data_IF_943873542251
#
_entry.id   IF_943873542251
#
_cell.length_a   1.000
_cell.length_b   1.000
_cell.length_c   1.000
_cell.angle_alpha   90.00
_cell.angle_beta   90.00
_cell.angle_gamma   90.00
#
_symmetry.space_group_name_H-M   'P 1'
#
loop_
_entity.id
_entity.type
_entity.pdbx_description
1 polymer ?
#
# COMPACT_ATOMS: atom_id res chain seq x y z
N UNK A 1 8.92 8.72 10.45
CA UNK A 1 8.21 8.24 8.71
C UNK A 1 8.16 9.76 8.37
N UNK A 2 8.47 9.75 7.22
CA UNK A 2 7.99 10.74 5.74
C UNK A 2 6.77 11.30 6.26
N UNK A 3 6.52 12.47 5.43
CA UNK A 3 5.13 12.71 5.42
C UNK A 3 4.69 11.92 4.21
N UNK A 4 3.34 11.53 4.39
CA UNK A 4 2.25 11.39 2.98
C UNK A 4 2.92 11.79 1.73
N UNK A 5 3.33 11.13 0.42
CA UNK A 5 3.24 10.99 -0.44
C UNK A 5 2.42 11.76 -1.03
N UNK A 6 2.71 12.96 -2.27
CA UNK A 6 1.74 14.03 -2.84
C UNK A 6 0.62 13.11 -3.75
N UNK A 7 0.99 12.09 -4.09
CA UNK A 7 0.17 10.73 -5.04
C UNK A 7 -1.07 10.52 -4.32
N UNK A 8 -1.08 10.36 -3.01
CA UNK A 8 -2.28 9.92 -1.86
C UNK A 8 -2.71 10.29 -1.43
N UNK A 9 -2.49 12.15 -1.10
CA UNK A 9 -3.55 13.04 -0.65
C UNK A 9 -4.85 12.94 -0.95
N UNK A 10 -5.16 12.32 -2.14
CA UNK A 10 -6.94 12.42 -2.72
C UNK A 10 -7.93 11.72 -2.18
N UNK A 11 -6.75 10.72 -1.46
CA UNK A 11 -7.02 9.60 -0.33
C UNK A 11 -8.01 10.14 1.06
N UNK A 12 -8.84 9.91 1.01
CA UNK A 12 -10.24 10.17 2.21
C UNK A 12 -9.37 10.07 3.76
N UNK A 13 -8.94 11.32 4.23
CA UNK A 13 -8.65 11.36 5.87
C UNK A 13 -6.75 11.44 5.60
N UNK A 14 -6.23 10.92 4.20
CA UNK A 14 -5.14 11.16 3.89
C UNK A 14 -3.97 11.97 5.32
N UNK A 15 -4.98 12.89 5.27
CA UNK A 15 -3.83 14.21 6.16
C UNK A 15 -4.34 14.45 7.40
N UNK A 16 -5.07 12.97 7.99
CA UNK A 16 -5.21 13.04 9.31
C UNK A 16 -3.92 12.07 10.04
N UNK A 17 -3.34 11.50 9.07
CA UNK A 17 -2.24 10.37 9.39
C UNK A 17 -0.89 10.84 10.17
N UNK A 18 -0.86 10.72 10.86
CA UNK A 18 0.11 10.89 11.84
C UNK A 18 1.48 10.11 11.47
N UNK A 19 2.89 11.04 11.53
CA UNK A 19 3.65 10.34 11.55
C UNK A 19 5.35 10.20 12.51
N UNK A 20 4.36 10.71 13.91
CA UNK A 20 5.03 10.86 14.94
C UNK A 20 4.16 10.40 16.30
N UNK A 21 4.85 9.33 16.70
CA UNK A 21 4.36 8.29 17.99
C UNK A 21 3.87 9.45 18.91
N UNK A 22 2.83 8.83 19.64
CA UNK A 22 2.70 10.01 20.87
C UNK A 22 3.01 8.48 22.12
N UNK A 23 3.64 8.98 22.84
CA UNK A 23 4.32 7.81 24.03
C UNK A 23 3.16 7.84 25.12
N UNK A 24 2.06 8.57 25.25
CA UNK A 24 1.66 8.32 26.41
C UNK A 24 -0.05 7.86 25.93
N UNK A 25 -0.41 7.54 24.92
CA UNK A 25 -1.75 6.95 24.61
C UNK A 25 -1.70 5.66 24.59
N UNK A 26 -2.86 5.03 25.17
CA UNK A 26 -3.04 3.52 25.57
C UNK A 26 -4.05 3.40 24.31
N UNK A 27 -3.88 2.00 24.09
CA UNK A 27 -4.93 1.79 23.06
C UNK A 27 -5.87 0.06 23.24
N UNK A 28 -6.65 0.21 23.23
CA UNK A 28 -7.47 -1.57 23.50
C UNK A 28 -7.31 -2.01 22.59
N UNK A 29 -7.20 -2.09 21.12
CA UNK A 29 -6.40 -2.71 20.38
C UNK A 29 -5.78 -1.88 18.91
N UNK A 30 -4.56 -2.49 19.06
CA UNK A 30 -3.54 -1.67 17.56
C UNK A 30 -3.71 -2.66 16.40
N UNK A 31 -3.69 -2.38 15.35
CA UNK A 31 -3.44 -2.83 14.27
C UNK A 31 -2.55 -2.37 13.39
N UNK A 32 -1.37 -3.38 13.12
CA UNK A 32 -0.01 -3.27 12.21
C UNK A 32 -0.85 -3.62 10.92
N UNK A 33 -0.61 -2.95 9.96
CA UNK A 33 -0.90 -3.46 8.58
C UNK A 33 0.25 -3.16 7.73
N UNK A 34 0.48 -4.53 6.64
CA UNK A 34 1.51 -4.35 5.64
C UNK A 34 2.65 -4.41 6.46
N UNK A 35 3.34 -4.98 7.15
CA UNK A 35 4.55 -4.64 7.82
C UNK A 35 5.20 -6.14 8.10
N UNK A 36 6.27 -6.78 7.34
CA UNK A 36 6.71 -7.90 7.16
C UNK A 36 7.53 -8.14 8.40
N UNK A 37 8.03 -7.48 9.02
CA UNK A 37 8.26 -7.57 10.50
C UNK A 37 8.51 -6.36 11.77
N UNK A 38 8.71 -6.91 12.71
CA UNK A 38 8.34 -5.87 13.62
C UNK A 38 9.13 -4.60 14.27
N UNK A 39 10.11 -4.57 13.17
CA UNK A 39 11.14 -3.91 13.13
C UNK A 39 11.04 -2.36 12.93
N UNK A 40 9.76 -3.05 11.50
CA UNK A 40 9.33 -1.84 10.77
C UNK A 40 7.97 -0.62 10.75
N UNK A 41 8.08 -1.07 12.48
CA UNK A 41 6.97 -0.50 13.00
C UNK A 41 7.72 0.38 14.67
N UNK A 42 9.19 0.13 14.14
CA UNK A 42 9.78 0.95 15.13
C UNK A 42 9.67 2.41 15.45
N UNK A 43 9.18 2.88 15.09
CA UNK A 43 8.62 4.79 14.86
C UNK A 43 7.52 4.83 16.14
N UNK A 44 6.94 3.83 16.09
CA UNK A 44 5.33 3.49 16.73
C UNK A 44 5.96 2.35 18.24
N UNK A 45 6.65 1.88 17.71
CA UNK A 45 6.87 0.53 19.10
C UNK A 45 6.47 1.04 20.23
N UNK A 46 6.42 2.05 21.05
CA UNK A 46 6.26 2.59 22.33
C UNK A 46 4.41 2.45 21.92
N UNK A 47 3.92 3.12 21.40
CA UNK A 47 2.50 2.70 21.75
C UNK A 47 2.13 1.56 20.92
N UNK A 48 2.09 0.76 20.51
CA UNK A 48 2.06 -0.91 20.35
C UNK A 48 2.56 -2.00 21.50
N UNK A 49 3.64 -1.57 22.09
CA UNK A 49 3.76 -1.93 23.42
C UNK A 49 3.06 -1.64 24.22
N UNK A 50 2.20 -0.58 24.51
CA UNK A 50 1.21 0.31 25.37
C UNK A 50 -0.13 -0.36 24.80
N UNK A 51 -0.43 -0.89 23.53
CA UNK A 51 -1.90 -1.55 23.03
C UNK A 51 -2.47 -3.22 23.91
N UNK A 52 -3.44 -3.19 24.46
CA UNK A 52 -4.03 -3.92 25.33
C UNK A 52 -3.97 -5.35 24.56
N UNK A 53 -4.27 -5.26 22.90
CA UNK A 53 -4.46 -6.53 21.71
C UNK A 53 -3.24 -5.93 20.64
N UNK A 54 -2.55 -6.87 20.18
CA UNK A 54 -1.89 -6.29 18.69
C UNK A 54 -2.69 -7.48 17.43
N UNK A 55 -3.12 -6.48 16.68
CA UNK A 55 -3.76 -7.46 15.23
C UNK A 55 -2.57 -7.08 14.63
N UNK A 56 -1.93 -8.02 14.01
CA UNK A 56 -1.40 -7.91 12.55
C UNK A 56 -2.20 -8.35 11.12
N UNK A 57 -2.07 -7.69 10.04
CA UNK A 57 -2.53 -8.13 8.82
C UNK A 57 -1.75 -7.74 7.59
N UNK A 58 -1.10 -8.98 7.13
CA UNK A 58 0.00 -8.93 6.05
C UNK A 58 -0.75 -9.63 4.63
N UNK A 59 0.41 -9.48 3.40
CA UNK A 59 0.60 -10.61 2.60
C UNK A 59 2.08 -10.49 2.50
N UNK A 60 2.69 -10.07 3.13
CA UNK A 60 4.45 -10.28 2.89
C UNK A 60 4.88 -12.09 3.07
N UNK A 61 5.65 -12.87 2.33
CA UNK A 61 5.72 -14.34 2.30
C UNK A 61 7.05 -14.43 3.76
N UNK A 62 7.34 -13.62 4.01
CA UNK A 62 8.59 -13.49 4.91
C UNK A 62 7.89 -12.95 6.50
N UNK A 63 6.47 -12.78 6.68
CA UNK A 63 6.25 -12.96 7.49
C UNK A 63 5.62 -13.83 8.36
N UNK A 64 6.38 -14.06 9.51
CA UNK A 64 5.51 -15.10 10.51
C UNK A 64 4.74 -15.39 11.45
N UNK A 65 4.23 -13.91 11.50
CA UNK A 65 3.39 -14.00 12.64
C UNK A 65 3.55 -13.09 13.56
N UNK A 66 3.10 -11.89 13.89
CA UNK A 66 3.37 -11.11 15.02
C UNK A 66 1.84 -10.50 15.51
N UNK A 67 2.10 -10.33 16.59
CA UNK A 67 1.13 -9.54 17.68
C UNK A 67 -0.14 -10.93 18.50
N UNK A 68 -1.08 -10.63 19.21
CA UNK A 68 -1.79 -11.53 19.52
C UNK A 68 -2.39 -12.32 18.96
N UNK A 69 -3.47 -11.39 17.76
CA UNK A 69 -3.83 -12.15 16.49
C UNK A 69 -2.92 -11.44 15.27
N UNK A 70 -3.37 -12.16 14.24
CA UNK A 70 -2.55 -11.99 12.98
C UNK A 70 -3.60 -13.13 12.10
N UNK A 71 -3.79 -11.98 10.67
CA UNK A 71 -3.58 -12.55 9.09
C UNK A 71 -3.08 -12.54 8.29
N UNK A 72 -1.95 -13.19 7.67
CA UNK A 72 -1.16 -13.24 6.80
C UNK A 72 -1.66 -14.27 6.14
N UNK A 73 -1.29 -13.82 4.84
CA UNK A 73 -2.12 -14.27 3.05
C UNK A 73 -0.82 -13.92 2.12
N UNK A 74 0.14 -14.95 1.73
CA UNK A 74 1.16 -15.01 0.81
C UNK A 74 0.76 -14.84 -0.42
N UNK A 75 -0.67 -15.58 -0.78
CA UNK A 75 -1.24 -15.82 -1.82
C UNK A 75 -2.06 -14.42 -2.45
N UNK A 76 -2.29 -13.54 -1.48
CA UNK A 76 -2.64 -12.34 -1.96
C UNK A 76 -2.18 -11.62 -2.29
N UNK A 77 -2.66 -11.00 -3.51
CA UNK A 77 -1.59 -9.58 -4.58
C UNK A 77 -1.23 -8.55 -3.34
N UNK A 78 -2.21 -8.23 -2.05
CA UNK A 78 -1.70 -6.88 -1.58
C UNK A 78 -2.47 -7.41 -0.36
N UNK A 79 -1.75 -6.55 0.82
CA UNK A 79 -2.86 -6.65 2.44
C UNK A 79 -4.12 -5.97 2.39
N UNK A 80 -4.11 -5.13 0.94
CA UNK A 80 -5.59 -4.31 1.15
C UNK A 80 -6.61 -5.49 0.02
N UNK A 81 -6.18 -6.38 -0.38
CA UNK A 81 -6.15 -7.80 -0.45
C UNK A 81 -7.04 -8.84 0.55
N UNK A 82 -6.05 -8.98 1.51
CA UNK A 82 -6.45 -9.58 2.18
C UNK A 82 -7.78 -8.93 3.72
N UNK A 83 -7.13 -7.56 3.36
CA UNK A 83 -8.77 -6.98 3.87
C UNK A 83 -9.91 -6.78 3.32
N UNK A 84 -10.16 -6.91 1.71
CA UNK A 84 -11.31 -7.45 1.10
C UNK A 84 -11.85 -8.77 1.71
N UNK A 85 -10.81 -9.74 2.42
CA UNK A 85 -11.47 -11.07 2.51
C UNK A 85 -11.96 -11.02 4.07
N UNK A 86 -11.52 -10.23 4.95
CA UNK A 86 -12.40 -10.00 5.72
C UNK A 86 -13.09 -9.00 6.47
N UNK A 87 -13.26 -8.06 5.39
CA UNK A 87 -14.24 -7.18 5.66
C UNK A 87 -15.70 -7.61 5.07
N UNK A 88 -17.21 -7.41 5.29
CA UNK A 88 -18.27 -7.93 4.93
C UNK A 88 -18.45 -6.90 3.91
N UNK A 89 -18.77 -7.37 2.55
CA UNK A 89 -19.35 -6.33 1.58
C UNK A 89 -20.22 -4.89 1.64
N UNK A 90 -20.91 -5.32 2.37
CA UNK A 90 -22.10 -4.29 2.64
C UNK A 90 -21.73 -3.19 3.30
N UNK A 91 -20.37 -2.91 4.04
CA UNK A 91 -19.88 -2.52 5.14
C UNK A 91 -18.79 -1.48 4.47
N UNK A 92 -18.55 -1.63 3.32
CA UNK A 92 -17.34 -1.36 2.93
C UNK A 92 -17.96 0.19 1.74
N UNK A 93 -17.43 1.41 2.80
CA UNK A 93 -18.10 2.67 1.97
C UNK A 93 -17.02 2.94 0.86
N UNK A 94 -18.22 3.66 -0.09
CA UNK A 94 -17.37 4.37 -1.35
C UNK A 94 -15.60 4.65 -1.38
N UNK A 95 -15.98 5.84 -0.38
CA UNK A 95 -13.95 5.50 0.60
C UNK A 95 -13.21 4.90 1.00
N UNK A 96 -13.52 3.84 1.28
CA UNK A 96 -12.72 2.76 2.03
C UNK A 96 -12.61 1.71 0.62
N UNK A 97 -13.18 1.57 -0.05
CA UNK A 97 -13.06 1.09 -1.33
C UNK A 97 -11.92 1.51 -2.08
N UNK A 98 -11.93 2.70 -2.35
CA UNK A 98 -11.03 3.55 -2.40
C UNK A 98 -9.70 3.58 -2.23
N UNK A 99 -9.60 3.36 -0.79
CA UNK A 99 -8.43 3.14 -0.15
C UNK A 99 -7.35 1.69 -0.63
N UNK A 100 -8.99 0.62 -0.33
CA UNK A 100 -8.83 -0.55 -0.93
C UNK A 100 -7.83 -1.18 -2.50
N UNK A 101 -8.58 -0.57 -3.21
CA UNK A 101 -8.48 -0.20 -4.29
C UNK A 101 -7.00 0.37 -4.96
N UNK A 102 -6.91 1.24 -4.62
CA UNK A 102 -5.68 2.24 -4.67
C UNK A 102 -4.24 0.55 -3.74
N UNK A 103 -4.69 0.46 -2.84
CA UNK A 103 -3.11 -0.53 -2.35
C UNK A 103 -3.07 -1.88 -3.25
N UNK A 104 -4.37 -2.24 -3.89
CA UNK A 104 -4.18 -3.58 -4.88
C UNK A 104 -3.18 -2.67 -5.87
N UNK A 105 -3.87 -1.64 -7.08
CA UNK A 105 -3.25 -1.23 -8.23
C UNK A 105 -1.67 -1.13 -7.81
N UNK A 106 -1.20 -0.58 -6.66
CA UNK A 106 -0.18 -0.69 -6.55
C UNK A 106 0.68 -1.44 -6.17
N UNK A 107 0.44 -2.36 -5.25
CA UNK A 107 1.25 -3.70 -5.26
C UNK A 107 1.25 -5.01 -5.97
N UNK A 108 -0.07 -4.51 -7.22
CA UNK A 108 0.29 -5.34 -8.35
C UNK A 108 0.65 -4.98 -9.87
N UNK A 109 1.22 -3.72 -9.53
CA UNK A 109 1.65 -2.53 -10.62
C UNK A 109 0.68 -2.08 -12.05
N UNK A 110 -0.58 -1.83 -11.42
CA UNK A 110 -1.78 -1.58 -12.31
C UNK A 110 -2.33 -2.93 -12.94
N UNK A 111 -2.27 -4.42 -11.80
CA UNK A 111 -2.65 -5.79 -12.49
C UNK A 111 -1.73 -6.35 -13.59
N UNK A 112 -0.10 -5.52 -13.23
CA UNK A 112 0.60 -6.15 -14.18
C UNK A 112 1.24 -7.40 -13.75
N UNK A 113 2.02 -7.26 -12.46
CA UNK A 113 2.68 -8.11 -11.64
C UNK A 113 2.16 -9.35 -11.75
N UNK A 114 3.34 -10.77 -11.63
CA UNK A 114 2.69 -11.97 -11.10
C UNK A 114 2.03 -12.69 -10.27
N UNK A 115 1.72 -11.46 -9.14
CA UNK A 115 1.35 -11.69 -7.96
C UNK A 115 -0.13 -11.41 -8.11
N UNK A 116 -0.89 -10.59 -9.61
CA UNK A 116 -2.36 -10.56 -9.87
C UNK A 116 -3.16 -11.89 -10.13
N UNK A 117 -3.94 -12.43 -9.24
CA UNK A 117 -4.87 -13.65 -9.40
C UNK A 117 -5.73 -13.16 -10.34
N UNK A 118 -6.71 -14.75 -10.54
CA UNK A 118 -8.45 -13.65 -10.57
C UNK A 118 -9.10 -13.49 -9.57
N UNK A 119 -8.85 -14.05 -8.02
CA UNK A 119 -9.27 -13.45 -6.87
C UNK A 119 -9.06 -12.01 -6.85
N UNK A 120 -7.92 -11.52 -7.40
CA UNK A 120 -7.64 -9.71 -7.09
C UNK A 120 -7.93 -9.33 -7.70
N UNK A 121 -8.67 -9.93 -9.09
CA UNK A 121 -9.42 -9.32 -9.95
C UNK A 121 -11.26 -9.02 -9.89
N UNK A 122 -11.73 -10.27 -8.89
CA UNK A 122 -13.00 -10.59 -8.41
C UNK A 122 -12.73 -9.23 -7.75
N UNK A 123 -12.31 -9.17 -6.81
CA UNK A 123 -11.67 -8.00 -5.75
C UNK A 123 -11.90 -6.51 -6.26
N UNK A 124 -11.34 -6.22 -6.95
CA UNK A 124 -10.81 -5.07 -7.69
C UNK A 124 -12.38 -4.84 -8.33
N UNK A 125 -13.24 -5.98 -9.14
CA UNK A 125 -14.15 -5.81 -9.75
C UNK A 125 -15.44 -5.54 -8.88
N UNK A 126 -15.32 -5.76 -7.21
CA UNK A 126 -16.33 -5.48 -6.21
C UNK A 126 -16.16 -3.98 -5.61
N UNK A 127 -14.93 -3.87 -5.56
CA UNK A 127 -14.46 -2.55 -5.31
C UNK A 127 -14.95 -1.15 -6.25
N UNK A 128 -14.82 -1.36 -7.51
CA UNK A 128 -15.45 -0.82 -8.72
C UNK A 128 -16.79 -0.24 -8.69
N UNK A 129 -17.57 -1.67 -8.26
CA UNK A 129 -19.05 -1.56 -7.98
C UNK A 129 -19.37 -0.26 -6.78
N UNK A 130 -18.47 -0.18 -6.33
CA UNK A 130 -19.03 0.72 -4.46
C UNK A 130 -18.38 1.95 -5.36
N UNK A 131 -18.43 2.48 -7.16
CA UNK A 131 -18.06 3.59 -7.42
C UNK A 131 -16.94 4.39 -7.64
N UNK A 132 -15.74 3.33 -7.27
CA UNK A 132 -14.48 3.75 -7.31
C UNK A 132 -14.22 4.23 -8.96
N UNK A 133 -13.19 5.13 -8.65
CA UNK A 133 -12.41 5.89 -10.39
C UNK A 133 -11.07 5.15 -10.73
N UNK A 134 -10.92 4.47 -11.19
CA UNK A 134 -9.79 3.74 -11.42
C UNK A 134 -8.97 4.20 -12.67
N UNK A 135 -9.47 4.95 -13.80
CA UNK A 135 -8.54 6.40 -14.21
C UNK A 135 -8.77 7.33 -13.00
N UNK A 136 -9.04 8.20 -12.32
CA UNK A 136 -8.43 8.95 -11.15
C UNK A 136 -7.40 8.34 -10.84
N UNK A 137 -7.43 7.13 -9.97
CA UNK A 137 -6.49 6.62 -9.21
C UNK A 137 -5.47 6.44 -9.83
N UNK A 138 -5.66 5.26 -11.06
CA UNK A 138 -4.06 5.32 -12.00
C UNK A 138 -3.28 6.60 -12.62
N UNK A 139 -4.34 7.35 -12.91
CA UNK A 139 -3.63 8.92 -12.95
C UNK A 139 -2.94 9.85 -12.09
N UNK A 140 -3.31 9.81 -10.67
CA UNK A 140 -2.62 10.46 -9.58
C UNK A 140 -1.56 10.00 -9.22
N UNK A 141 -1.56 8.12 -9.06
CA UNK A 141 -0.51 7.66 -8.56
C UNK A 141 0.50 7.21 -9.56
N UNK A 142 0.42 7.16 -10.47
CA UNK A 142 0.85 6.35 -11.93
C UNK A 142 1.89 7.29 -12.82
N UNK A 143 0.54 7.80 -13.29
CA UNK A 143 1.06 8.93 -15.03
C UNK A 143 1.73 10.37 -14.48
N UNK A 144 0.65 10.86 -13.29
CA UNK A 144 1.28 12.39 -12.74
C UNK A 144 2.50 12.85 -12.16
N UNK A 145 3.31 13.11 -13.27
CA UNK A 145 4.77 13.32 -13.03
C UNK A 145 5.22 15.05 -13.71
N UNK A 146 5.58 15.71 -12.60
CA UNK A 146 6.02 17.13 -12.77
C UNK A 146 6.75 17.53 -13.95
N UNK A 147 6.79 18.86 -14.31
CA UNK A 147 7.81 19.27 -15.11
C UNK A 147 9.50 19.06 -15.33
N UNK A 148 9.42 19.16 -13.58
CA UNK A 148 10.91 18.78 -13.31
C UNK A 148 11.21 17.50 -13.49
N UNK A 149 10.36 16.75 -12.98
CA UNK A 149 10.77 14.94 -13.05
C UNK A 149 10.82 14.76 -14.45
N UNK A 150 10.01 14.77 -15.38
CA UNK A 150 9.74 14.70 -16.79
C UNK A 150 11.11 15.02 -17.34
N UNK A 151 11.90 16.51 -17.12
CA UNK A 151 13.31 16.76 -17.67
C UNK A 151 14.42 16.26 -16.71
N UNK A 152 14.55 15.65 -16.12
CA UNK A 152 15.17 14.62 -15.28
C UNK A 152 15.07 13.37 -15.54
N UNK A 153 14.15 12.91 -16.49
CA UNK A 153 14.12 11.80 -17.40
C UNK A 153 14.22 11.72 -18.27
N UNK A 154 14.05 12.85 -19.11
CA UNK A 154 14.76 13.52 -20.45
C UNK A 154 15.97 12.65 -20.65
N UNK A 155 17.08 14.14 -19.43
CA UNK A 155 17.84 14.26 -19.39
C UNK A 155 18.75 12.98 -19.07
N UNK A 156 18.02 11.78 -18.32
CA UNK A 156 18.96 10.42 -18.14
C UNK A 156 19.13 9.59 -18.62
N UNK A 157 18.15 9.74 -19.64
CA UNK A 157 17.52 8.46 -21.25
C UNK A 157 18.22 9.16 -21.86
N UNK A 158 18.50 10.85 -22.04
CA UNK A 158 19.95 11.34 -23.30
C UNK A 158 21.09 10.87 -22.65
N UNK A 159 21.48 10.77 -21.38
CA UNK A 159 23.07 10.22 -21.28
C UNK A 159 23.12 8.76 -21.08
N UNK A 160 22.29 8.05 -21.02
CA UNK A 160 22.12 6.51 -20.57
C UNK A 160 22.94 5.73 -21.79
N UNK A 161 24.19 5.10 -21.57
CA UNK A 161 24.80 4.62 -22.42
C UNK A 161 24.51 2.65 -22.35
N UNK A 162 24.94 1.99 -23.43
CA UNK A 162 24.19 0.36 -23.70
C UNK A 162 25.76 -0.21 -23.26
N UNK A 163 25.87 -0.83 -22.35
CA UNK A 163 27.12 -2.07 -22.08
C UNK A 163 26.57 -3.24 -22.40
N UNK A 164 27.56 -4.28 -22.10
CA UNK A 164 27.52 -5.52 -22.34
C UNK A 164 26.37 -6.07 -23.73
N UNK A 165 26.85 -5.71 -24.70
CA UNK A 165 26.13 -5.94 -26.32
C UNK A 165 24.28 -5.50 -25.67
N UNK A 166 24.45 -4.51 -25.54
CA UNK A 166 22.86 -3.99 -25.15
C UNK A 166 22.01 -4.81 -23.96
N UNK A 167 22.57 -5.52 -22.87
CA UNK A 167 22.21 -6.29 -21.76
C UNK A 167 21.96 -5.27 -20.33
N UNK A 168 23.20 -4.07 -20.37
CA UNK A 168 23.16 -3.08 -19.13
C UNK A 168 22.51 -1.77 -19.94
N UNK A 169 21.73 -1.12 -19.18
CA UNK A 169 21.70 0.42 -19.22
C UNK A 169 22.13 1.28 -18.24
N UNK A 170 23.31 2.15 -18.13
CA UNK A 170 23.33 3.17 -17.33
C UNK A 170 23.14 4.34 -17.35
N UNK A 171 22.63 5.16 -16.47
CA UNK A 171 22.19 6.49 -16.98
C UNK A 171 23.29 7.48 -15.84
#
# INVERSE_FOLDING_TARGET
LESISTEFRFLSHAQEIITESKDDESYDLFFVLDCGSEDRYEPFAAMVRCAKTLIGIDHHISNDGFGDFYKIDPQASATCEVLCQIFEEDKISKECAQCLYTGIVHDTGVFKHSNTTRKTMEYAGMLLEKGVSTTKIIDETFYQKTFVQNQLLGKALLKSQLYADGQIIIS
#
